data_IF_622600704178
#
_entry.id   IF_622600704178
#
_cell.length_a   1.000
_cell.length_b   1.000
_cell.length_c   1.000
_cell.angle_alpha   90.00
_cell.angle_beta   90.00
_cell.angle_gamma   90.00
#
_symmetry.space_group_name_H-M   'P 1'
#
loop_
_entity.id
_entity.type
_entity.pdbx_description
1 polymer ?
#
# COMPACT_ATOMS: atom_id res chain seq x y z
N UNK A 1 -1.83 -45.12 37.03
CA UNK A 1 -2.26 -44.69 35.82
C UNK A 1 -3.92 -44.64 36.39
N UNK A 2 -4.32 -43.34 35.68
CA UNK A 2 -4.11 -43.16 34.24
C UNK A 2 -4.27 -41.23 34.16
N UNK A 3 -3.84 -40.96 33.40
CA UNK A 3 -3.30 -39.77 32.60
C UNK A 3 -5.11 -39.06 31.39
N UNK A 4 -5.51 -38.28 31.91
CA UNK A 4 -5.78 -37.05 30.85
C UNK A 4 -5.53 -35.69 30.77
N UNK A 5 -4.56 -35.85 29.73
CA UNK A 5 -4.50 -34.72 28.95
C UNK A 5 -5.45 -33.60 28.34
N UNK A 6 -5.66 -32.55 28.72
CA UNK A 6 -6.28 -31.66 28.26
C UNK A 6 -5.16 -29.94 28.29
N UNK A 7 -5.03 -29.92 27.22
CA UNK A 7 -4.05 -28.75 26.57
C UNK A 7 -5.03 -27.53 26.72
N UNK A 8 -4.67 -27.14 27.62
CA UNK A 8 -5.68 -25.50 27.62
C UNK A 8 -4.09 -24.39 27.47
N UNK A 9 -5.21 -24.22 26.02
CA UNK A 9 -3.77 -22.94 25.14
C UNK A 9 -3.75 -21.58 26.28
N UNK A 10 -2.48 -21.24 26.29
CA UNK A 10 -2.10 -19.92 26.37
C UNK A 10 -3.12 -18.53 25.79
N UNK A 11 -4.03 -18.04 26.39
CA UNK A 11 -4.24 -16.68 25.92
C UNK A 11 -3.65 -15.46 26.41
N UNK A 12 -1.86 -15.72 25.40
CA UNK A 12 -1.07 -14.70 25.10
C UNK A 12 -1.26 -14.22 23.79
N UNK A 13 -2.25 -13.06 23.45
CA UNK A 13 -1.95 -11.72 23.93
C UNK A 13 -2.87 -11.00 23.47
N UNK A 14 -3.25 -10.21 25.04
CA UNK A 14 -4.36 -8.81 24.94
C UNK A 14 -3.35 -8.34 23.73
N UNK A 15 -4.19 -8.11 22.58
CA UNK A 15 -3.86 -7.20 21.77
C UNK A 15 -5.03 -5.84 22.15
N UNK A 16 -4.62 -5.39 23.00
CA UNK A 16 -5.03 -3.93 23.25
C UNK A 16 -4.72 -3.30 22.51
N UNK A 17 -4.65 -2.81 21.52
CA UNK A 17 -4.77 -1.84 20.19
C UNK A 17 -6.07 -0.57 20.22
N UNK A 18 -5.54 0.13 21.67
CA UNK A 18 -6.75 1.45 22.20
C UNK A 18 -6.72 2.14 21.02
N UNK A 19 -7.52 2.39 19.82
CA UNK A 19 -8.19 3.16 18.50
C UNK A 19 -8.89 4.17 18.92
N UNK A 20 -8.81 4.73 20.53
CA UNK A 20 -9.14 5.73 21.17
C UNK A 20 -8.55 7.26 21.55
N UNK A 21 -7.07 7.03 21.24
CA UNK A 21 -6.11 8.33 21.03
C UNK A 21 -4.99 8.43 20.45
N UNK A 22 -5.80 9.22 19.05
CA UNK A 22 -4.53 9.40 18.16
C UNK A 22 -5.25 10.83 17.19
N UNK A 23 -5.79 12.53 18.17
CA UNK A 23 -5.68 13.44 17.33
C UNK A 23 -5.20 14.18 17.02
N UNK A 24 -4.35 13.69 17.35
CA UNK A 24 -2.85 14.53 16.95
C UNK A 24 -1.62 14.09 16.27
N UNK A 25 -1.88 12.53 15.44
CA UNK A 25 -1.16 12.02 14.68
C UNK A 25 -1.42 11.88 13.27
N UNK A 26 -2.62 12.24 12.24
CA UNK A 26 -3.83 11.99 11.82
C UNK A 26 -2.46 12.81 10.33
N UNK A 27 -1.92 13.82 10.45
CA UNK A 27 -1.47 14.35 9.79
C UNK A 27 0.18 13.50 9.38
N UNK A 28 0.73 13.18 10.41
CA UNK A 28 1.84 12.27 9.90
C UNK A 28 1.13 10.62 9.28
N UNK A 29 0.43 10.45 10.11
CA UNK A 29 -0.18 9.05 9.36
C UNK A 29 -1.15 9.00 8.22
N UNK A 30 -1.59 10.21 7.30
CA UNK A 30 -1.79 10.67 6.32
C UNK A 30 -0.81 10.63 4.85
N UNK A 31 0.06 11.70 5.79
CA UNK A 31 1.18 11.46 4.52
C UNK A 31 2.30 10.09 4.59
N UNK A 32 2.16 9.45 5.88
CA UNK A 32 2.71 7.93 5.62
C UNK A 32 1.73 7.30 4.51
N UNK A 33 0.37 7.45 5.04
CA UNK A 33 -0.33 6.49 3.96
C UNK A 33 -0.26 7.03 2.54
N UNK A 34 -0.46 8.15 2.20
CA UNK A 34 -0.19 8.91 0.72
C UNK A 34 0.97 8.52 0.24
N UNK A 35 2.60 7.86 0.85
CA UNK A 35 3.47 7.77 0.64
C UNK A 35 3.60 6.05 0.20
N UNK A 36 3.06 5.71 1.06
CA UNK A 36 2.89 3.87 1.11
C UNK A 36 1.82 3.66 -0.46
N UNK A 37 0.57 4.46 -1.01
CA UNK A 37 -0.04 4.47 -1.78
C UNK A 37 0.91 4.36 -2.58
N UNK A 38 1.30 5.92 -2.87
CA UNK A 38 2.19 5.97 -4.17
C UNK A 38 3.33 5.14 -4.61
N UNK A 39 4.15 4.49 -3.24
CA UNK A 39 5.02 3.37 -3.84
C UNK A 39 4.13 2.35 -4.11
N UNK A 40 2.94 1.65 -3.50
CA UNK A 40 2.18 0.83 -3.87
C UNK A 40 2.23 0.86 -5.50
N UNK A 41 1.74 2.03 -6.00
CA UNK A 41 1.79 2.27 -7.53
C UNK A 41 2.87 2.34 -8.64
N UNK A 42 3.73 2.64 -7.96
CA UNK A 42 5.22 2.80 -8.03
C UNK A 42 5.22 1.32 -8.81
N UNK A 43 4.70 0.20 -7.57
CA UNK A 43 5.46 -1.30 -8.22
C UNK A 43 4.02 -2.07 -8.97
N UNK A 44 3.18 -1.69 -9.00
CA UNK A 44 2.33 -1.64 -10.18
C UNK A 44 2.40 -1.38 -11.51
N UNK A 45 3.00 -0.39 -11.29
CA UNK A 45 3.40 0.06 -12.67
C UNK A 45 4.71 -0.70 -13.19
N UNK A 46 5.38 -0.58 -12.29
CA UNK A 46 6.88 -1.50 -12.57
C UNK A 46 6.56 -2.90 -13.13
N UNK A 47 5.64 -3.68 -12.31
CA UNK A 47 5.07 -4.68 -12.53
C UNK A 47 4.58 -4.66 -14.21
N UNK A 48 3.53 -4.08 -14.46
CA UNK A 48 2.61 -4.30 -15.59
C UNK A 48 3.06 -3.89 -16.73
N UNK A 49 4.19 -2.66 -17.04
CA UNK A 49 5.25 -2.06 -17.78
C UNK A 49 6.85 -2.91 -17.76
N UNK A 50 6.55 -4.05 -17.40
CA UNK A 50 8.01 -4.48 -17.25
C UNK A 50 9.30 -3.93 -16.82
N UNK A 51 8.93 -2.50 -15.96
CA UNK A 51 10.40 -1.65 -15.77
C UNK A 51 11.14 -1.82 -14.24
N UNK A 52 11.85 -1.02 -14.24
CA UNK A 52 12.74 -0.97 -12.97
C UNK A 52 11.93 0.24 -12.18
N UNK A 53 11.10 -0.39 -10.98
CA UNK A 53 10.53 0.01 -9.73
C UNK A 53 11.85 1.62 -9.60
N UNK A 54 12.39 1.28 -9.41
CA UNK A 54 13.56 2.37 -9.23
C UNK A 54 13.77 3.86 -10.11
N UNK A 55 13.24 3.01 -11.64
CA UNK A 55 13.03 4.20 -13.05
C UNK A 55 11.86 4.96 -12.94
N UNK A 56 11.23 4.63 -12.09
CA UNK A 56 9.67 5.19 -12.69
C UNK A 56 9.67 6.54 -11.03
N UNK A 57 9.51 7.90 -11.31
CA UNK A 57 10.02 8.88 -10.46
C UNK A 57 8.04 9.50 -9.98
N UNK A 58 7.93 9.61 -8.90
CA UNK A 58 6.79 10.05 -8.83
C UNK A 58 6.83 11.87 -8.66
N UNK A 59 6.56 12.77 -9.29
CA UNK A 59 6.44 14.08 -9.30
C UNK A 59 5.15 14.85 -8.18
N UNK A 60 5.83 15.11 -7.11
CA UNK A 60 4.57 15.72 -6.17
C UNK A 60 3.81 16.83 -6.29
N UNK A 61 4.60 18.32 -7.43
CA UNK A 61 4.30 18.74 -8.04
C UNK A 61 2.60 18.81 -8.91
N UNK A 62 3.18 17.71 -9.86
CA UNK A 62 2.13 17.86 -10.86
C UNK A 62 1.34 16.53 -10.45
N UNK A 63 1.70 15.92 -9.23
CA UNK A 63 0.51 14.30 -9.20
C UNK A 63 0.78 13.42 -10.07
N UNK A 64 1.73 13.12 -10.51
CA UNK A 64 2.01 12.29 -11.82
C UNK A 64 3.29 11.05 -11.54
N UNK A 65 3.61 10.13 -12.34
CA UNK A 65 4.18 9.40 -12.31
C UNK A 65 5.09 9.37 -13.83
N UNK A 66 6.64 9.75 -13.37
CA UNK A 66 7.52 9.61 -14.76
C UNK A 66 8.03 8.75 -14.95
N UNK A 67 7.70 7.67 -16.43
CA UNK A 67 8.37 7.09 -16.81
C UNK A 67 9.18 6.71 -17.26
N UNK A 68 10.68 5.57 -17.05
CA UNK A 68 11.81 6.00 -17.60
C UNK A 68 11.97 5.42 -19.33
N UNK A 69 12.39 6.30 -19.52
CA UNK A 69 12.85 6.22 -21.31
C UNK A 69 12.13 7.16 -22.42
N UNK A 70 10.70 7.72 -21.21
CA UNK A 70 10.26 9.02 -22.53
C UNK A 70 9.56 10.15 -21.33
N UNK A 71 10.73 11.14 -21.59
CA UNK A 71 10.43 12.15 -20.47
C UNK A 71 9.22 13.08 -20.47
N UNK A 72 8.56 12.92 -21.60
CA UNK A 72 7.14 13.61 -21.69
C UNK A 72 6.21 13.16 -21.64
N UNK A 73 6.13 11.66 -21.40
CA UNK A 73 5.35 10.52 -20.62
C UNK A 73 5.03 10.93 -19.07
N UNK A 74 4.06 11.70 -18.50
CA UNK A 74 3.40 11.46 -17.32
C UNK A 74 2.74 10.36 -17.13
N UNK A 75 2.28 9.74 -16.43
CA UNK A 75 0.80 9.51 -15.98
C UNK A 75 -0.01 9.77 -14.26
N UNK A 76 -1.03 10.47 -14.54
CA UNK A 76 -1.24 10.98 -13.43
C UNK A 76 -1.79 10.20 -12.04
N UNK A 77 -1.80 10.57 -11.15
CA UNK A 77 -2.33 9.71 -10.05
C UNK A 77 -2.83 8.91 -9.72
N UNK A 78 -3.97 9.78 -10.02
CA UNK A 78 -5.37 9.28 -10.18
C UNK A 78 -5.43 8.56 -11.37
N UNK A 79 -5.01 8.34 -12.40
CA UNK A 79 -5.21 7.51 -13.71
C UNK A 79 -4.85 6.04 -13.41
N UNK A 80 -3.32 6.37 -12.84
CA UNK A 80 -3.09 5.46 -12.37
C UNK A 80 -3.91 4.36 -10.85
N UNK A 81 -4.10 4.79 -10.16
CA UNK A 81 -5.05 4.46 -9.06
C UNK A 81 -6.37 3.98 -9.76
N UNK A 82 -7.08 4.61 -10.32
CA UNK A 82 -8.15 3.99 -11.22
C UNK A 82 -7.92 2.72 -11.81
N UNK A 83 -6.57 2.56 -12.42
CA UNK A 83 -6.47 1.60 -12.86
C UNK A 83 -6.00 0.08 -12.29
N UNK A 84 -5.07 0.68 -11.16
CA UNK A 84 -4.77 -0.48 -10.32
C UNK A 84 -6.39 -0.57 -9.56
N UNK A 85 -7.45 0.52 -9.30
CA UNK A 85 -8.08 -0.02 -8.15
C UNK A 85 -9.25 -1.31 -9.60
N UNK A 86 -9.14 -0.93 -10.18
CA UNK A 86 -9.93 -1.75 -11.94
C UNK A 86 -9.25 -3.39 -11.66
N UNK A 87 -7.88 -2.88 -11.69
CA UNK A 87 -7.20 -4.83 -11.64
C UNK A 87 -7.38 -5.30 -10.76
N UNK A 88 -7.54 -4.79 -9.41
CA UNK A 88 -7.40 -5.35 -8.26
C UNK A 88 -9.11 -5.48 -7.81
N UNK A 89 -10.21 -5.48 -8.43
CA UNK A 89 -11.60 -5.79 -8.37
C UNK A 89 -11.93 -6.58 -9.66
N UNK A 90 -11.15 -6.77 -10.75
CA UNK A 90 -11.48 -7.84 -11.44
C UNK A 90 -10.76 -9.41 -11.23
N UNK A 91 -10.36 -9.35 -10.21
CA UNK A 91 -9.58 -10.41 -9.66
C UNK A 91 -10.96 -11.10 -9.13
N UNK A 92 -12.01 -10.24 -8.68
CA UNK A 92 -12.85 -10.43 -7.84
C UNK A 92 -14.17 -11.44 -8.37
N UNK A 93 -13.97 -11.85 -10.06
CA UNK A 93 -15.14 -12.16 -10.71
C UNK A 93 -15.26 -13.42 -10.69
#
# INVERSE_FOLDING_TARGET
MKYFKKSLVVPMVLLSLSFAACNKDNAVQQETKEKAQIETLRHFLAEKMHLDVSSIVFNKETQAFKLPGDYDRELKYEDVLDVYNRDKNLDKK
#
